data_IF_755094649033
#
_entry.id   IF_755094649033
#
_cell.length_a   1.000
_cell.length_b   1.000
_cell.length_c   1.000
_cell.angle_alpha   90.00
_cell.angle_beta   90.00
_cell.angle_gamma   90.00
#
_symmetry.space_group_name_H-M   'P 1'
#
loop_
_entity.id
_entity.type
_entity.pdbx_description
1 polymer ?
#
# COMPACT_ATOMS: atom_id res chain seq x y z
N UNK A 1 -1.07 -33.79 22.06
CA UNK A 1 -2.05 -33.12 21.78
C UNK A 1 -2.25 -32.70 20.08
N UNK A 2 -3.46 -32.02 19.66
CA UNK A 2 -3.81 -31.68 18.39
C UNK A 2 -2.91 -30.86 17.87
N UNK A 3 -2.36 -30.68 16.83
CA UNK A 3 -1.90 -29.13 16.28
C UNK A 3 -2.50 -28.54 16.60
N UNK A 4 -2.13 -26.95 16.97
CA UNK A 4 -3.28 -25.52 16.56
C UNK A 4 -3.23 -25.49 15.27
N UNK A 5 -4.42 -25.16 14.81
CA UNK A 5 -4.58 -24.47 13.35
C UNK A 5 -4.25 -22.66 13.53
N UNK A 6 -3.34 -22.72 12.50
CA UNK A 6 -3.37 -20.69 12.59
C UNK A 6 -3.74 -20.79 11.58
N UNK A 7 -4.81 -19.53 11.60
CA UNK A 7 -5.92 -19.08 10.13
C UNK A 7 -4.91 -17.57 10.04
N UNK A 8 -4.37 -17.43 8.95
CA UNK A 8 -3.92 -16.00 8.32
C UNK A 8 -5.10 -15.90 6.84
N UNK A 9 -5.31 -14.57 6.96
CA UNK A 9 -6.03 -13.92 5.94
C UNK A 9 -5.09 -12.60 5.40
N UNK A 10 -4.47 -13.11 4.00
CA UNK A 10 -4.01 -12.10 3.33
C UNK A 10 -5.32 -10.87 2.65
N UNK A 11 -5.33 -9.99 2.58
CA UNK A 11 -6.38 -9.13 1.59
C UNK A 11 -5.48 -8.28 0.86
N UNK A 12 -5.26 -7.95 -0.74
CA UNK A 12 -4.66 -6.99 -1.41
C UNK A 12 -5.35 -6.31 -2.30
N UNK A 13 -4.59 -4.53 -1.91
CA UNK A 13 -5.24 -3.59 -2.81
C UNK A 13 -4.20 -3.61 -4.02
N UNK A 14 -4.66 -2.83 -5.46
CA UNK A 14 -3.94 -2.96 -6.63
C UNK A 14 -4.26 -1.65 -7.13
N UNK A 15 -3.57 -0.50 -7.47
CA UNK A 15 -4.36 0.06 -8.79
C UNK A 15 -4.93 1.28 -8.15
N UNK A 16 -4.80 1.35 -7.10
CA UNK A 16 -5.68 2.80 -6.10
C UNK A 16 -5.73 3.97 -6.87
N UNK A 17 -4.38 4.36 -8.02
CA UNK A 17 -4.11 5.41 -8.97
C UNK A 17 -4.73 6.51 -8.12
N UNK A 18 -4.21 6.94 -6.68
CA UNK A 18 -4.68 8.15 -5.96
C UNK A 18 -6.33 8.36 -5.85
N UNK A 19 -7.20 7.48 -5.81
CA UNK A 19 -8.43 7.40 -5.20
C UNK A 19 -8.48 7.24 -4.13
N UNK A 20 -8.34 7.99 -3.04
CA UNK A 20 -8.38 8.59 -1.85
C UNK A 20 -9.95 8.16 -1.17
N UNK A 21 -10.90 9.11 -1.95
CA UNK A 21 -12.63 8.89 -1.84
C UNK A 21 -13.29 8.41 -3.15
N UNK A 22 -14.49 8.59 -3.43
CA UNK A 22 -15.11 7.94 -4.34
C UNK A 22 -15.11 9.16 -5.36
N UNK A 23 -14.31 9.87 -5.54
CA UNK A 23 -14.72 11.11 -6.41
C UNK A 23 -13.75 10.79 -7.68
N UNK A 24 -14.21 11.48 -8.66
CA UNK A 24 -13.70 11.40 -9.86
C UNK A 24 -13.77 13.05 -10.49
N UNK A 25 -12.09 13.65 -10.21
CA UNK A 25 -11.69 15.07 -10.22
C UNK A 25 -12.23 15.89 -11.97
N UNK A 26 -11.78 14.76 -12.55
CA UNK A 26 -11.82 15.13 -13.66
C UNK A 26 -13.00 15.55 -13.96
N UNK A 27 -14.30 14.74 -14.37
CA UNK A 27 -15.72 15.04 -14.42
C UNK A 27 -16.19 15.78 -13.25
N UNK A 28 -15.67 15.96 -12.24
CA UNK A 28 -16.24 16.89 -11.01
C UNK A 28 -17.54 15.94 -9.94
N UNK A 29 -17.71 14.35 -10.48
CA UNK A 29 -18.81 14.09 -9.67
C UNK A 29 -18.36 12.73 -9.20
N UNK A 30 -19.49 12.19 -8.16
CA UNK A 30 -19.20 11.31 -7.26
C UNK A 30 -18.79 9.81 -8.04
N UNK A 31 -17.88 8.80 -7.84
CA UNK A 31 -17.60 7.60 -8.60
C UNK A 31 -17.22 6.77 -7.52
N UNK A 32 -18.46 5.74 -7.20
CA UNK A 32 -18.61 4.80 -6.21
C UNK A 32 -17.90 3.29 -7.08
N UNK A 33 -17.01 3.35 -8.23
CA UNK A 33 -16.35 2.30 -8.54
C UNK A 33 -15.81 1.05 -7.83
N UNK A 34 -14.59 2.40 -6.78
CA UNK A 34 -13.80 2.05 -5.73
C UNK A 34 -13.51 2.97 -5.23
N UNK A 35 -12.78 3.03 -4.03
CA UNK A 35 -11.90 4.36 -3.41
C UNK A 35 -10.87 3.33 -1.92
N UNK A 36 -10.22 4.58 -1.80
CA UNK A 36 -9.56 3.57 -0.48
C UNK A 36 -10.61 3.97 0.92
N UNK A 37 -11.26 5.07 0.76
CA UNK A 37 -12.43 5.19 1.81
C UNK A 37 -13.12 3.96 2.16
N UNK A 38 -13.86 3.63 0.87
CA UNK A 38 -14.64 2.15 0.59
C UNK A 38 -14.24 0.97 1.30
N UNK A 39 -12.83 1.16 0.70
CA UNK A 39 -11.77 -0.32 1.09
C UNK A 39 -11.59 -0.10 2.49
N UNK A 40 -11.55 0.93 3.00
CA UNK A 40 -11.37 1.02 4.33
C UNK A 40 -12.45 0.48 5.39
N UNK A 41 -13.97 0.79 4.70
CA UNK A 41 -15.02 -0.05 5.83
C UNK A 41 -14.47 -1.45 5.51
N UNK A 42 -14.22 -2.24 4.15
CA UNK A 42 -14.09 -3.60 4.22
C UNK A 42 -13.45 -4.06 4.97
N UNK A 43 -11.75 -3.27 4.93
CA UNK A 43 -10.68 -3.76 6.19
C UNK A 43 -10.80 -3.89 6.79
N UNK A 44 -11.95 -2.88 7.58
CA UNK A 44 -12.08 -2.86 9.52
C UNK A 44 -13.33 -4.08 9.09
N UNK A 45 -14.15 -4.47 9.09
CA UNK A 45 -15.04 -5.46 8.73
C UNK A 45 -14.19 -6.73 8.94
N UNK A 46 -13.17 -7.13 8.00
CA UNK A 46 -12.49 -8.61 8.11
C UNK A 46 -11.37 -8.53 8.94
N UNK A 47 -10.84 -7.59 9.61
CA UNK A 47 -9.79 -7.05 10.60
C UNK A 47 -10.73 -7.50 11.90
N UNK A 48 -11.93 -7.02 12.15
CA UNK A 48 -12.40 -7.13 13.57
C UNK A 48 -12.79 -8.46 13.51
N UNK A 49 -12.87 -9.81 12.27
CA UNK A 49 -12.93 -11.36 12.45
C UNK A 49 -11.54 -11.78 12.52
N UNK A 50 -10.74 -11.57 11.70
CA UNK A 50 -9.49 -12.44 11.04
C UNK A 50 -8.65 -11.47 11.90
N UNK A 51 -8.24 -11.73 13.10
CA UNK A 51 -6.77 -11.48 13.94
C UNK A 51 -5.66 -11.43 13.06
N UNK A 52 -5.12 -12.19 12.33
CA UNK A 52 -4.00 -12.35 11.72
C UNK A 52 -3.90 -12.14 10.10
N UNK A 53 -4.58 -11.13 10.01
CA UNK A 53 -4.74 -9.86 9.01
C UNK A 53 -3.49 -9.56 8.64
N UNK A 54 -3.18 -9.60 7.26
CA UNK A 54 -1.82 -9.04 6.48
C UNK A 54 -2.92 -8.10 5.64
N UNK A 55 -2.45 -6.93 5.19
CA UNK A 55 -3.10 -6.33 4.64
C UNK A 55 -1.51 -5.57 3.17
N UNK A 56 -1.81 -6.10 2.21
CA UNK A 56 -0.77 -5.39 0.94
C UNK A 56 -1.42 -4.74 0.37
N UNK A 57 -0.84 -3.63 -0.16
CA UNK A 57 -0.83 -2.95 -1.88
C UNK A 57 0.39 -3.26 -2.53
N UNK A 58 -0.17 -3.93 -4.00
CA UNK A 58 0.84 -3.94 -5.25
C UNK A 58 1.22 -3.00 -5.60
N UNK A 59 0.99 -2.05 -5.62
CA UNK A 59 1.20 -0.61 -6.17
C UNK A 59 0.07 0.22 -7.24
N UNK A 60 1.38 1.43 -7.83
CA UNK A 60 0.16 2.51 -8.89
C UNK A 60 -0.38 2.91 -7.91
N UNK A 61 -0.46 3.16 -6.96
CA UNK A 61 -0.86 3.92 -5.63
C UNK A 61 -1.25 5.52 -5.94
N UNK A 62 0.13 6.24 -6.28
CA UNK A 62 0.76 7.31 -5.79
C UNK A 62 0.27 8.31 -6.47
N UNK A 63 0.02 7.49 -8.03
CA UNK A 63 -0.44 8.72 -8.95
C UNK A 63 -1.61 8.33 -9.76
N UNK A 64 -2.11 9.58 -10.29
CA UNK A 64 -3.61 9.25 -11.25
C UNK A 64 -4.52 10.42 -10.07
N UNK A 65 -6.11 10.30 -10.57
CA UNK A 65 -7.27 11.51 -9.78
C UNK A 65 -6.48 12.11 -9.42
N UNK A 66 -5.89 13.24 -9.82
CA UNK A 66 -5.32 14.51 -9.27
C UNK A 66 -4.12 14.50 -8.51
N UNK A 67 -3.46 13.27 -8.02
CA UNK A 67 -2.42 13.09 -7.20
C UNK A 67 -0.94 14.02 -7.11
N UNK A 68 -1.30 13.93 -8.55
CA UNK A 68 0.32 15.17 -8.86
C UNK A 68 0.29 16.64 -8.35
N UNK A 69 -0.70 16.90 -8.23
CA UNK A 69 -1.16 18.37 -7.10
C UNK A 69 -0.91 18.40 -5.44
N UNK A 70 -0.47 17.09 -5.39
CA UNK A 70 0.59 17.00 -3.67
C UNK A 70 1.89 16.37 -3.52
N UNK A 71 2.28 16.14 -4.94
CA UNK A 71 3.29 15.72 -4.93
C UNK A 71 4.47 16.63 -4.22
N UNK A 72 4.76 17.90 -4.16
CA UNK A 72 5.21 18.60 -3.19
C UNK A 72 4.78 18.73 -2.20
N UNK A 73 3.49 18.33 -1.62
CA UNK A 73 3.22 18.41 -0.14
C UNK A 73 3.92 17.96 0.81
N UNK A 74 4.02 18.10 1.65
CA UNK A 74 4.88 17.95 3.11
C UNK A 74 3.79 16.36 3.37
N UNK A 75 2.99 16.09 3.32
CA UNK A 75 2.52 14.70 3.78
C UNK A 75 1.49 14.43 1.96
N UNK A 76 1.45 13.27 2.01
CA UNK A 76 1.10 12.31 0.84
C UNK A 76 -0.57 11.71 1.66
N UNK A 77 -1.38 11.99 0.87
CA UNK A 77 -2.60 11.78 1.17
C UNK A 77 -2.95 10.48 1.23
N UNK A 78 -2.00 9.35 0.01
CA UNK A 78 -2.18 8.53 0.21
C UNK A 78 -1.59 7.48 1.04
N UNK A 79 -0.40 8.05 1.80
CA UNK A 79 0.19 7.57 3.27
C UNK A 79 -0.64 7.31 4.41
N UNK A 80 -1.37 8.48 4.60
CA UNK A 80 -2.10 9.04 5.39
C UNK A 80 -3.09 7.90 5.57
N UNK A 81 -3.81 7.35 4.43
CA UNK A 81 -4.94 5.99 4.06
C UNK A 81 -4.23 4.75 4.74
N UNK A 82 -3.35 4.58 3.80
CA UNK A 82 -2.49 3.74 4.31
C UNK A 82 -2.31 2.79 5.54
N UNK A 83 -1.65 4.11 6.22
CA UNK A 83 -1.17 3.86 7.65
C UNK A 83 -2.50 4.41 8.38
N UNK A 84 -3.69 4.67 7.80
CA UNK A 84 -4.52 4.61 8.92
C UNK A 84 -4.93 3.26 8.62
N UNK A 85 -4.97 1.89 7.69
CA UNK A 85 -5.66 0.55 7.55
C UNK A 85 -4.62 -0.11 7.84
N UNK A 86 -3.67 0.30 8.65
CA UNK A 86 -2.40 -0.66 9.31
C UNK A 86 -1.54 -1.48 7.92
N UNK A 87 -1.97 -1.39 6.50
CA UNK A 87 -1.17 -1.94 5.23
C UNK A 87 0.43 -1.97 6.27
N UNK A 88 0.62 -3.63 5.82
CA UNK A 88 1.79 -4.48 6.40
C UNK A 88 3.27 -3.96 4.98
N UNK A 89 2.80 -3.97 3.62
CA UNK A 89 3.02 -4.01 2.67
C UNK A 89 2.95 -3.06 1.58
N UNK A 90 3.71 -2.58 0.98
CA UNK A 90 3.44 -1.48 0.01
C UNK A 90 4.60 -1.71 -1.16
N UNK A 91 4.25 -2.79 -2.27
CA UNK A 91 5.12 -2.84 -3.28
C UNK A 91 5.15 -1.83 -4.62
N UNK A 92 6.20 -1.14 -5.14
CA UNK A 92 6.65 -0.27 -6.21
C UNK A 92 5.40 -1.14 -7.37
N UNK A 93 4.77 -0.23 -7.87
CA UNK A 93 3.92 -0.52 -9.89
C UNK A 93 5.09 0.24 -10.28
N UNK A 94 5.07 1.20 -11.46
CA UNK A 94 5.18 1.98 -12.55
C UNK A 94 5.42 3.12 -12.44
N UNK A 95 4.25 3.17 -11.49
CA UNK A 95 3.56 4.79 -11.44
C UNK A 95 3.90 5.59 -10.64
N UNK A 96 4.63 4.90 -9.61
CA UNK A 96 5.37 5.36 -8.55
C UNK A 96 6.59 5.83 -8.99
N UNK A 97 7.11 6.12 -10.05
CA UNK A 97 8.44 6.90 -10.49
C UNK A 97 7.81 7.78 -11.31
N UNK A 98 6.46 8.45 -11.67
CA UNK A 98 6.27 8.81 -12.63
C UNK A 98 7.06 10.63 -12.61
N UNK A 99 6.87 10.84 -11.27
CA UNK A 99 7.10 12.28 -10.57
C UNK A 99 8.75 12.42 -10.06
N UNK A 100 9.28 11.18 -10.35
CA UNK A 100 11.13 11.26 -10.43
C UNK A 100 11.26 10.52 -8.74
N UNK A 101 12.40 10.33 -8.23
CA UNK A 101 12.88 9.83 -7.07
C UNK A 101 12.65 11.15 -6.03
N UNK A 102 13.04 12.03 -6.29
CA UNK A 102 12.61 13.13 -5.37
C UNK A 102 11.33 13.13 -4.30
N UNK A 103 10.10 13.05 -5.35
CA UNK A 103 8.66 12.62 -4.93
C UNK A 103 8.46 11.75 -4.18
N UNK A 104 9.13 10.73 -4.95
CA UNK A 104 8.78 9.42 -4.56
C UNK A 104 9.58 9.54 -2.82
N UNK A 105 10.35 9.51 -2.93
CA UNK A 105 11.41 9.85 -1.49
C UNK A 105 9.95 10.10 -0.36
N UNK A 106 9.37 11.21 -0.51
CA UNK A 106 8.45 11.45 0.45
C UNK A 106 7.61 10.47 0.92
N UNK A 107 6.63 10.01 0.55
CA UNK A 107 5.69 8.67 0.52
C UNK A 107 6.39 7.56 1.47
N UNK A 108 7.41 7.45 0.39
CA UNK A 108 8.38 6.22 1.05
C UNK A 108 9.29 6.23 2.38
N UNK A 109 9.05 7.70 2.68
CA UNK A 109 9.75 7.77 3.88
C UNK A 109 8.24 8.10 5.13
N UNK A 110 7.40 8.08 4.64
CA UNK A 110 5.83 8.04 5.21
C UNK A 110 5.54 6.61 5.89
N UNK A 111 5.35 5.86 4.90
CA UNK A 111 4.60 4.79 4.51
C UNK A 111 5.40 3.75 6.02
N UNK A 112 4.34 3.31 6.58
CA UNK A 112 4.71 2.83 8.49
C UNK A 112 4.97 1.07 8.15
N UNK A 113 4.81 0.68 7.21
CA UNK A 113 4.58 -0.83 6.80
C UNK A 113 6.00 -0.76 6.03
N UNK A 114 5.98 -1.92 5.33
CA UNK A 114 7.40 -2.47 4.66
C UNK A 114 7.09 -2.18 2.85
N UNK A 115 7.96 -1.22 2.49
CA UNK A 115 7.98 -1.10 0.87
C UNK A 115 8.89 -1.62 0.46
N UNK A 116 8.79 -2.50 -1.18
CA UNK A 116 9.47 -3.20 -1.69
C UNK A 116 9.41 -3.10 -2.98
N UNK A 117 10.81 -3.34 -3.48
CA UNK A 117 11.00 -3.46 -4.90
C UNK A 117 12.56 -4.06 -5.09
N UNK A 118 11.94 -5.78 -5.47
CA UNK A 118 12.94 -6.79 -5.27
C UNK A 118 13.91 -7.18 -6.82
N UNK A 119 13.01 -5.83 -7.24
CA UNK A 119 14.29 -6.34 -8.93
C UNK A 119 14.55 -4.69 -9.20
N UNK A 120 14.56 -3.58 -8.62
CA UNK A 120 14.84 -2.06 -8.65
C UNK A 120 16.36 -2.20 -8.10
N UNK A 121 17.56 -2.02 -8.45
CA UNK A 121 18.88 -1.37 -8.59
C UNK A 121 19.24 -0.14 -8.80
N UNK A 122 20.26 0.55 -8.00
CA UNK A 122 20.71 1.42 -8.76
C UNK A 122 22.21 1.12 -9.80
N UNK A 123 22.66 1.60 -10.62
CA UNK A 123 23.28 1.64 -11.15
C UNK A 123 25.19 0.59 -10.71
N UNK A 124 25.50 1.29 -9.42
CA UNK A 124 26.15 0.29 -8.47
C UNK A 124 25.55 -0.77 -8.51
N UNK A 125 24.46 -1.85 -8.84
CA UNK A 125 24.32 -2.99 -8.03
C UNK A 125 23.63 -2.89 -6.98
N UNK A 126 23.27 -1.71 -6.02
CA UNK A 126 22.59 -1.69 -4.60
C UNK A 126 21.06 -1.90 -5.07
N UNK A 127 20.48 -2.82 -4.64
CA UNK A 127 18.54 -2.99 -4.36
C UNK A 127 18.20 -1.33 -3.74
N UNK A 128 17.26 -0.88 -4.42
CA UNK A 128 16.47 0.69 -3.98
C UNK A 128 16.13 0.36 -3.32
N UNK A 129 14.83 -0.46 -2.80
CA UNK A 129 14.28 -0.74 -1.40
C UNK A 129 14.65 -2.42 -1.37
N UNK A 130 14.09 -3.10 -0.54
CA UNK A 130 14.73 -4.41 0.33
C UNK A 130 13.58 -5.19 -0.87
N UNK A 131 14.01 -6.39 -1.48
CA UNK A 131 13.60 -7.06 -2.34
C UNK A 131 12.48 -7.86 -1.72
N UNK A 132 12.16 -7.97 -0.02
CA UNK A 132 11.13 -8.95 0.81
C UNK A 132 11.19 -8.27 1.76
N UNK A 133 10.03 -8.75 2.25
CA UNK A 133 9.75 -8.92 4.17
C UNK A 133 9.48 -9.77 5.10
N UNK A 134 9.57 -10.34 5.71
CA UNK A 134 8.52 -11.53 6.94
C UNK A 134 8.25 -10.92 7.98
N UNK A 135 6.82 -11.14 7.77
CA UNK A 135 5.53 -11.02 8.97
C UNK A 135 5.63 -11.87 9.85
N UNK A 136 5.33 -11.81 11.07
CA UNK A 136 5.08 -13.14 11.90
C UNK A 136 3.55 -12.95 12.23
N UNK A 137 3.00 -14.47 12.23
CA UNK A 137 1.58 -14.25 13.22
C UNK A 137 1.31 -15.66 13.79
N UNK A 138 1.03 -15.15 15.14
CA UNK A 138 1.07 -16.41 16.09
C UNK A 138 1.89 -17.69 15.80
N UNK A 139 3.36 -17.04 16.01
CA UNK A 139 4.73 -17.92 15.29
C UNK A 139 4.24 -18.33 14.05
N UNK A 140 4.00 -18.02 13.44
CA UNK A 140 3.61 -18.63 11.86
C UNK A 140 4.57 -16.91 11.12
N UNK A 141 5.91 -17.70 10.44
CA UNK A 141 6.50 -16.58 9.69
C UNK A 141 5.76 -16.75 8.06
N UNK A 142 5.93 -15.32 7.42
CA UNK A 142 5.60 -15.37 6.18
C UNK A 142 6.00 -14.16 5.43
N UNK A 143 7.22 -14.50 4.57
CA UNK A 143 7.86 -13.84 3.26
C UNK A 143 6.97 -13.41 2.31
N UNK A 144 6.87 -12.42 1.75
CA UNK A 144 6.14 -11.67 1.24
C UNK A 144 7.24 -10.62 0.34
N UNK A 145 7.41 -11.05 -1.30
CA UNK A 145 8.44 -10.64 -1.99
C UNK A 145 7.69 -9.77 -3.07
#
# INVERSE_FOLDING_TARGET
MAAETVNITLLGTSDLHGTFVPWDYASDTENLAGSLSQIATQVKKVRAEQPNLILVDAGDTIQGNFVETFKQEAVSPMMLGLNALDYDVWVMGNHEFDFGLPALATPLKQFKGAALAGNIVWDNGKPYLPAYTILERQGVKIGII
#
